data_IF_976577725492
#
_entry.id   IF_976577725492
#
_cell.length_a   1.000
_cell.length_b   1.000
_cell.length_c   1.000
_cell.angle_alpha   90.00
_cell.angle_beta   90.00
_cell.angle_gamma   90.00
#
_symmetry.space_group_name_H-M   'P 1'
#
loop_
_entity.id
_entity.type
_entity.pdbx_description
1 polymer ?
#
# COMPACT_ATOMS: atom_id res chain seq x y z
N UNK A 1 -10.63 11.82 -24.57
CA UNK A 1 -11.47 11.27 -23.78
C UNK A 1 -10.92 10.09 -23.25
N UNK A 2 -10.08 10.11 -21.93
CA UNK A 2 -9.71 9.24 -21.02
C UNK A 2 -10.70 8.01 -21.13
N UNK A 3 -9.80 6.71 -21.15
CA UNK A 3 -10.86 5.70 -21.22
C UNK A 3 -11.40 4.87 -20.04
N UNK A 4 -12.99 4.96 -19.83
CA UNK A 4 -13.23 4.60 -18.39
C UNK A 4 -12.48 3.49 -18.02
N UNK A 5 -12.20 2.70 -18.34
CA UNK A 5 -11.18 1.24 -17.67
C UNK A 5 -9.71 1.86 -17.08
N UNK A 6 -9.32 2.22 -17.80
CA UNK A 6 -8.06 3.13 -17.71
C UNK A 6 -8.21 3.95 -16.15
N UNK A 7 -9.10 4.61 -15.98
CA UNK A 7 -9.52 5.50 -14.68
C UNK A 7 -9.25 4.27 -13.85
N UNK A 8 -10.57 3.21 -13.87
CA UNK A 8 -10.67 2.57 -12.87
C UNK A 8 -9.27 1.76 -12.38
N UNK A 9 -8.26 1.74 -13.19
CA UNK A 9 -6.94 0.96 -12.82
C UNK A 9 -5.96 1.70 -12.16
N UNK A 10 -6.32 3.42 -12.27
CA UNK A 10 -5.26 4.22 -11.84
C UNK A 10 -4.62 3.76 -10.15
N UNK A 11 -5.73 3.45 -9.19
CA UNK A 11 -5.59 3.58 -7.82
C UNK A 11 -4.23 2.67 -7.72
N UNK A 12 -4.80 1.00 -8.79
CA UNK A 12 -3.63 0.12 -8.38
C UNK A 12 -1.95 0.11 -9.05
N UNK A 13 -2.01 0.95 -9.82
CA UNK A 13 -0.73 1.47 -10.07
C UNK A 13 0.44 2.04 -9.07
N UNK A 14 -0.23 2.31 -7.95
CA UNK A 14 0.26 2.63 -6.79
C UNK A 14 1.33 1.24 -5.96
N UNK A 15 0.66 -0.14 -6.30
CA UNK A 15 1.82 -1.22 -6.50
C UNK A 15 2.79 -1.45 -6.82
N UNK A 16 3.10 -0.67 -7.91
CA UNK A 16 4.43 -0.48 -8.97
C UNK A 16 5.34 0.39 -8.16
N UNK A 17 4.59 1.20 -7.22
CA UNK A 17 5.75 2.52 -6.27
C UNK A 17 6.23 1.05 -5.37
N UNK A 18 7.35 1.10 -5.03
CA UNK A 18 8.11 0.74 -3.93
C UNK A 18 8.10 1.61 -2.48
N UNK A 19 6.52 1.52 -2.23
CA UNK A 19 6.29 2.91 -1.30
C UNK A 19 6.84 2.48 0.34
N UNK A 20 7.19 1.19 0.87
CA UNK A 20 7.59 0.50 1.85
C UNK A 20 9.24 0.99 1.74
N UNK A 21 9.87 1.31 0.50
CA UNK A 21 10.91 1.88 0.80
C UNK A 21 11.39 2.98 0.43
N UNK A 22 10.60 3.57 0.25
CA UNK A 22 10.09 5.01 0.08
C UNK A 22 10.10 5.38 1.44
N UNK A 23 9.02 5.02 2.49
CA UNK A 23 8.75 5.45 3.53
C UNK A 23 10.24 4.75 4.09
N UNK A 24 11.10 4.02 4.26
CA UNK A 24 11.95 3.62 5.13
C UNK A 24 12.97 4.85 4.69
N UNK A 25 12.95 5.58 3.51
CA UNK A 25 14.00 6.35 3.01
C UNK A 25 13.75 7.73 3.85
N UNK A 26 12.37 7.93 3.72
CA UNK A 26 12.23 9.17 4.18
C UNK A 26 11.98 9.28 5.54
N UNK A 27 12.30 8.36 6.66
CA UNK A 27 12.35 8.24 8.06
C UNK A 27 14.10 8.32 7.97
N UNK A 28 14.88 7.87 7.10
CA UNK A 28 16.31 7.76 7.39
C UNK A 28 16.63 9.25 6.92
N UNK A 29 16.82 9.66 5.82
CA UNK A 29 17.59 10.69 5.26
C UNK A 29 16.52 11.87 5.48
N UNK A 30 15.22 11.86 6.23
CA UNK A 30 14.93 13.18 6.42
C UNK A 30 14.16 13.43 7.93
N UNK A 31 14.55 12.62 8.99
CA UNK A 31 13.77 12.06 9.97
C UNK A 31 12.11 11.98 9.91
N UNK A 32 11.75 12.02 9.40
CA UNK A 32 10.35 12.33 9.07
C UNK A 32 9.50 11.52 9.35
N UNK A 33 8.30 11.52 9.80
CA UNK A 33 7.40 10.08 10.16
C UNK A 33 6.11 10.28 9.01
N UNK A 34 6.65 11.78 7.89
CA UNK A 34 5.48 12.23 6.53
C UNK A 34 5.23 10.51 5.93
N UNK A 35 6.46 10.36 5.59
CA UNK A 35 5.98 8.97 4.41
C UNK A 35 5.17 8.17 4.80
N UNK A 36 5.60 7.88 6.21
CA UNK A 36 4.47 6.92 7.35
C UNK A 36 3.21 7.41 7.28
N UNK A 37 3.25 8.48 7.27
CA UNK A 37 1.15 9.08 7.35
C UNK A 37 1.02 9.03 6.33
N UNK A 38 1.29 9.63 5.31
CA UNK A 38 1.27 9.70 3.86
C UNK A 38 0.71 8.11 3.45
N UNK A 39 1.56 7.45 3.26
CA UNK A 39 1.37 5.71 2.56
C UNK A 39 0.51 5.43 3.82
N UNK A 40 0.44 5.76 4.80
CA UNK A 40 -1.04 5.08 5.50
C UNK A 40 -2.03 5.43 4.60
N UNK A 41 -2.33 6.85 4.57
CA UNK A 41 -3.90 7.81 4.03
C UNK A 41 -4.04 6.97 2.93
N UNK A 42 -3.04 6.59 1.93
CA UNK A 42 -3.47 6.17 0.55
C UNK A 42 -3.37 4.68 0.81
N UNK A 43 -3.18 3.98 1.43
CA UNK A 43 -3.26 2.48 1.86
C UNK A 43 -5.10 2.46 2.76
N UNK A 44 -4.95 3.48 3.30
CA UNK A 44 -6.63 3.25 3.14
C UNK A 44 -7.86 3.81 1.99
N UNK A 45 -7.09 5.04 1.49
CA UNK A 45 -8.10 4.77 0.33
C UNK A 45 -8.08 3.93 -0.84
N UNK A 46 -7.07 3.33 -1.01
CA UNK A 46 -7.12 2.46 -2.02
C UNK A 46 -7.89 1.06 -1.15
N UNK A 47 -7.62 0.52 -0.10
CA UNK A 47 -8.54 -0.36 0.56
C UNK A 47 -10.04 -0.31 0.00
N UNK A 48 -10.52 1.17 0.55
CA UNK A 48 -11.68 1.45 0.21
C UNK A 48 -12.14 1.78 -0.94
N UNK A 49 -11.38 2.26 -2.27
CA UNK A 49 -11.72 2.20 -3.45
C UNK A 49 -12.20 0.65 -3.98
N UNK A 50 -10.51 -0.07 -3.89
CA UNK A 50 -11.25 -1.22 -4.02
C UNK A 50 -12.37 -2.41 -3.51
N UNK A 51 -12.63 -1.76 -1.94
CA UNK A 51 -14.00 -2.63 -1.90
C UNK A 51 -15.13 -1.94 -2.95
N UNK A 52 -15.07 -0.41 -2.91
CA UNK A 52 -16.25 0.13 -3.65
C UNK A 52 -16.41 -0.14 -5.34
N UNK A 53 -15.78 -0.45 -5.62
CA UNK A 53 -15.23 -0.34 -7.34
C UNK A 53 -15.28 -2.25 -7.47
N UNK A 54 -15.27 -3.00 -6.55
CA UNK A 54 -15.42 -4.56 -6.83
C UNK A 54 -13.80 -4.91 -6.95
N UNK A 55 -12.94 -4.77 -6.47
CA UNK A 55 -11.71 -5.31 -7.26
C UNK A 55 -10.70 -5.62 -6.28
N UNK A 56 -11.52 -6.11 -5.20
CA UNK A 56 -10.75 -6.94 -4.55
C UNK A 56 -9.77 -7.85 -4.68
N UNK A 57 -10.35 -8.61 -6.28
CA UNK A 57 -9.09 -9.39 -6.14
C UNK A 57 -7.48 -8.65 -7.14
N UNK A 58 -7.67 -7.38 -7.41
CA UNK A 58 -6.83 -6.76 -7.97
C UNK A 58 -6.08 -5.91 -6.85
N UNK A 59 -6.69 -5.82 -5.47
CA UNK A 59 -6.22 -5.34 -4.21
C UNK A 59 -4.92 -6.61 -3.72
N UNK A 60 -5.13 -8.05 -3.90
CA UNK A 60 -4.71 -9.04 -3.18
C UNK A 60 -3.71 -8.96 -4.34
N UNK A 61 -3.77 -8.91 -6.11
CA UNK A 61 -2.55 -9.08 -6.83
C UNK A 61 -1.33 -7.97 -6.60
N UNK A 62 -1.98 -6.67 -6.51
CA UNK A 62 -1.05 -5.61 -6.00
C UNK A 62 -0.40 -6.01 -4.81
N UNK A 63 -0.82 -6.60 -3.28
CA UNK A 63 -0.20 -6.53 -2.53
C UNK A 63 0.96 -7.26 -2.47
N UNK A 64 0.97 -8.71 -3.49
CA UNK A 64 1.56 -10.00 -3.38
C UNK A 64 2.98 -9.24 -4.75
N UNK A 65 2.28 -8.14 -5.67
CA UNK A 65 3.63 -7.45 -6.42
C UNK A 65 4.06 -6.38 -5.49
N UNK A 66 3.88 -5.94 -4.79
CA UNK A 66 4.41 -5.39 -3.66
C UNK A 66 5.29 -5.84 -2.53
N UNK A 67 4.91 -6.88 -2.39
CA UNK A 67 5.52 -7.71 -1.58
C UNK A 67 6.96 -8.57 -2.02
N UNK A 68 6.54 -9.42 -3.47
CA UNK A 68 7.81 -9.07 -4.32
C UNK A 68 8.62 -8.62 -4.42
N UNK A 69 8.51 -6.70 -4.57
CA UNK A 69 9.07 -5.72 -5.26
C UNK A 69 9.70 -5.70 -3.78
N UNK A 70 8.99 -5.58 -2.97
CA UNK A 70 10.10 -5.64 -1.42
C UNK A 70 10.83 -6.11 -1.04
N UNK A 71 10.97 -7.62 -1.06
CA UNK A 71 11.84 -8.59 -1.48
C UNK A 71 12.86 -8.18 -2.31
N UNK A 72 12.53 -8.27 -3.68
CA UNK A 72 13.53 -7.66 -4.51
C UNK A 72 14.42 -6.74 -4.71
N UNK A 73 13.84 -5.54 -3.74
CA UNK A 73 14.75 -4.36 -3.49
C UNK A 73 15.78 -4.80 -2.23
N UNK A 74 15.24 -5.50 -1.29
CA UNK A 74 16.39 -5.88 -0.61
C UNK A 74 17.41 -7.04 -0.81
N UNK A 75 16.92 -7.30 -1.74
CA UNK A 75 18.00 -8.44 -2.12
C UNK A 75 18.81 -7.74 -3.49
N UNK A 76 18.63 -6.51 -4.11
CA UNK A 76 19.55 -5.44 -4.94
C UNK A 76 20.10 -4.91 -3.89
N UNK A 77 19.68 -4.64 -2.93
CA UNK A 77 20.47 -3.95 -1.84
C UNK A 77 21.64 -4.62 -1.04
N UNK A 78 22.58 -5.02 -2.11
CA UNK A 78 24.14 -5.14 -2.31
C UNK A 78 24.48 -4.78 -0.43
N UNK A 79 25.76 -5.23 -0.03
CA UNK A 79 26.57 -4.66 1.31
C UNK A 79 26.67 -3.18 1.34
N UNK A 80 26.42 -2.19 0.47
CA UNK A 80 26.61 -1.21 0.35
C UNK A 80 25.65 -0.52 1.72
N UNK A 81 24.51 -1.22 1.80
CA UNK A 81 23.39 -0.75 2.90
C UNK A 81 23.99 -1.55 4.21
N UNK A 82 24.89 -2.66 4.43
CA UNK A 82 25.00 -3.35 5.24
C UNK A 82 26.07 -3.17 6.27
N UNK A 83 26.47 -1.95 6.30
CA UNK A 83 27.64 -1.20 6.85
C UNK A 83 26.47 0.05 7.80
N UNK A 84 25.32 0.34 7.59
CA UNK A 84 24.75 1.72 7.76
C UNK A 84 23.43 0.94 8.99
N UNK A 85 22.82 -0.04 9.40
CA UNK A 85 22.30 -0.50 10.57
C UNK A 85 22.15 -1.75 10.92
N UNK A 86 22.25 -1.55 12.04
CA UNK A 86 22.66 -2.96 12.72
C UNK A 86 21.50 -4.13 12.97
N UNK A 87 20.53 -3.85 12.08
CA UNK A 87 19.23 -4.53 12.09
C UNK A 87 19.10 -4.27 10.49
N UNK A 88 19.02 -5.64 9.81
CA UNK A 88 17.88 -6.44 8.54
C UNK A 88 17.28 -5.31 8.13
N UNK A 89 17.79 -4.82 6.91
CA UNK A 89 16.21 -3.95 5.64
C UNK A 89 15.16 -4.69 6.08
N UNK A 90 15.12 -6.43 5.99
CA UNK A 90 13.71 -6.57 6.07
C UNK A 90 12.96 -6.91 7.19
N UNK A 91 13.58 -6.62 8.31
CA UNK A 91 12.97 -6.77 9.95
C UNK A 91 12.15 -4.88 9.82
N UNK A 92 12.66 -4.37 9.37
CA UNK A 92 12.20 -2.72 9.04
C UNK A 92 10.72 -2.45 8.19
N UNK A 93 11.18 -3.58 6.78
CA UNK A 93 10.12 -3.51 5.69
C UNK A 93 8.85 -4.33 6.68
N UNK A 94 9.13 -5.34 6.76
CA UNK A 94 8.17 -6.52 7.27
C UNK A 94 6.74 -5.62 8.31
N UNK A 95 7.14 -5.21 9.58
CA UNK A 95 5.94 -3.79 10.02
C UNK A 95 5.42 -3.04 8.97
N UNK A 96 6.10 -2.80 8.49
CA UNK A 96 5.53 -1.75 7.55
C UNK A 96 4.87 -1.93 6.12
N UNK A 97 5.45 -3.38 5.97
CA UNK A 97 4.16 -3.87 5.17
C UNK A 97 2.75 -4.32 5.78
N UNK A 98 3.03 -4.73 7.19
CA UNK A 98 1.71 -5.55 7.99
C UNK A 98 0.99 -4.16 8.21
N UNK A 99 1.27 -2.92 8.70
CA UNK A 99 0.80 -1.75 8.68
C UNK A 99 -0.04 -0.88 7.12
N UNK A 100 0.47 -0.88 6.57
CA UNK A 100 -0.10 -0.88 5.32
C UNK A 100 -1.17 -2.13 4.62
N UNK A 101 -0.95 -3.33 5.21
CA UNK A 101 -2.30 -3.79 4.73
C UNK A 101 -3.35 -3.97 6.08
N UNK A 102 -3.07 -4.06 7.43
CA UNK A 102 -4.11 -3.59 8.12
C UNK A 102 -4.46 -2.23 7.57
N UNK A 103 -3.69 -1.03 6.86
CA UNK A 103 -4.55 0.58 6.58
C UNK A 103 -5.63 0.10 5.73
N UNK A 104 -5.35 -1.00 4.55
CA UNK A 104 -6.01 -0.99 3.80
C UNK A 104 -6.82 -1.93 4.22
N UNK A 105 -6.90 -2.65 5.14
CA UNK A 105 -8.62 -3.99 5.71
C UNK A 105 -9.13 -2.60 6.69
N UNK A 106 -8.90 -1.61 7.30
CA UNK A 106 -9.31 -0.84 7.59
C UNK A 106 -10.11 0.27 6.48
N UNK A 107 -9.52 0.26 5.51
CA UNK A 107 -10.43 1.04 4.27
C UNK A 107 -11.32 -0.19 3.33
N UNK A 108 -11.19 -1.05 3.21
CA UNK A 108 -12.02 -2.21 3.19
C UNK A 108 -13.48 -1.88 4.08
N UNK A 109 -13.62 -2.17 5.16
CA UNK A 109 -14.04 -2.17 6.32
C UNK A 109 -15.14 -1.10 6.47
N UNK A 110 -14.66 0.15 6.02
CA UNK A 110 -15.24 1.59 5.87
C UNK A 110 -16.06 1.02 4.59
N UNK A 111 -15.25 0.97 3.49
CA UNK A 111 -15.97 0.62 2.29
C UNK A 111 -17.40 -0.10 2.48
N UNK A 112 -17.39 -1.09 3.14
CA UNK A 112 -18.30 -2.22 2.78
C UNK A 112 -19.47 -1.66 3.92
N UNK A 113 -19.29 -0.68 4.94
CA UNK A 113 -20.08 -0.22 5.59
C UNK A 113 -21.27 0.73 4.72
N UNK A 114 -20.54 1.56 4.05
CA UNK A 114 -20.97 2.67 2.92
C UNK A 114 -21.71 2.29 1.76
N UNK A 115 -21.27 0.68 1.36
CA UNK A 115 -21.83 -0.01 0.37
C UNK A 115 -23.24 -0.35 1.07
N UNK A 116 -23.12 -0.99 2.06
CA UNK A 116 -25.01 -1.65 2.52
C UNK A 116 -25.67 -0.56 2.82
N UNK A 117 -25.72 0.51 2.71
CA UNK A 117 -26.30 1.85 3.15
C UNK A 117 -26.83 2.27 1.85
N UNK A 118 -26.39 1.78 0.72
CA UNK A 118 -27.29 2.31 -0.71
C UNK A 118 -28.04 1.08 -1.22
N UNK A 119 -27.86 -0.10 -0.62
CA UNK A 119 -28.79 -0.63 -0.70
C UNK A 119 -30.31 -1.12 0.33
N UNK A 120 -30.32 -0.31 0.97
CA UNK A 120 -31.33 -0.13 1.88
C UNK A 120 -32.20 0.40 1.18
N UNK A 121 -32.16 1.63 1.02
CA UNK A 121 -33.19 2.88 0.35
C UNK A 121 -34.12 2.52 -0.85
N UNK A 122 -33.64 1.73 -2.06
CA UNK A 122 -34.09 1.35 -2.64
C UNK A 122 -35.35 0.29 -2.50
N UNK A 123 -35.91 -0.27 -1.51
CA UNK A 123 -36.87 -0.55 -1.33
C UNK A 123 -37.88 -0.13 -0.74
#
# INVERSE_FOLDING_TARGET
MLNKKIIRLLPFIFFIIPYVHITLAMDYLFHSIIGLLLFTIVSISIGFYAKRSYQIPLLIFGNGLNFLLSIFLVLIESPITTFYHSSSPLIASIPLLLLFFIAQLTGIFWGSLFSKKNTVTTK
#
